data_IF_313795099898
#
_entry.id   IF_313795099898
#
_cell.length_a   1.000
_cell.length_b   1.000
_cell.length_c   1.000
_cell.angle_alpha   90.00
_cell.angle_beta   90.00
_cell.angle_gamma   90.00
#
_symmetry.space_group_name_H-M   'P 1'
#
loop_
_entity.id
_entity.type
_entity.pdbx_description
1 polymer ?
#
# COMPACT_ATOMS: atom_id res chain seq x y z
N UNK A 1 -12.26 59.50 22.56
CA UNK A 1 -11.45 59.12 23.69
C UNK A 1 -12.25 58.89 24.88
N UNK A 2 -12.09 57.53 25.22
CA UNK A 2 -10.89 56.53 25.51
C UNK A 2 -11.47 55.29 25.93
N UNK A 3 -10.35 54.03 25.27
CA UNK A 3 -10.96 52.84 25.45
C UNK A 3 -10.26 52.37 27.05
N UNK A 4 -11.05 51.50 27.31
CA UNK A 4 -10.79 50.64 28.44
C UNK A 4 -10.95 48.84 28.70
N UNK A 5 -10.44 48.28 28.24
CA UNK A 5 -9.53 47.13 28.50
C UNK A 5 -10.10 46.19 29.43
N UNK A 6 -11.47 45.25 28.92
CA UNK A 6 -11.70 44.14 29.36
C UNK A 6 -10.34 42.75 30.18
N UNK A 7 -10.35 42.73 31.16
CA UNK A 7 -9.65 42.00 31.51
C UNK A 7 -9.86 39.99 31.21
N UNK A 8 -9.18 39.54 30.56
CA UNK A 8 -9.64 38.20 30.52
C UNK A 8 -9.02 37.35 31.34
N UNK A 9 -9.31 36.64 32.39
CA UNK A 9 -8.85 35.85 33.09
C UNK A 9 -7.84 34.78 32.20
N UNK A 10 -6.22 34.65 32.91
CA UNK A 10 -5.55 33.84 32.68
C UNK A 10 -5.67 32.91 33.15
N UNK A 11 -5.82 31.43 32.68
CA UNK A 11 -5.96 29.81 32.94
C UNK A 11 -4.50 29.86 32.40
N UNK A 12 -3.83 28.76 34.13
CA UNK A 12 -2.77 28.56 34.06
C UNK A 12 -2.79 27.44 33.51
N UNK A 13 -1.16 27.51 32.79
CA UNK A 13 -0.58 26.40 31.88
C UNK A 13 -0.69 25.40 32.79
N UNK A 14 -0.55 23.99 32.37
CA UNK A 14 -0.11 22.70 32.34
C UNK A 14 0.60 22.54 31.58
N UNK A 15 1.49 22.29 31.90
CA UNK A 15 2.95 21.75 31.40
C UNK A 15 3.12 20.46 31.58
N UNK A 16 2.03 19.56 30.35
CA UNK A 16 2.26 18.27 30.25
C UNK A 16 3.60 18.28 29.06
N UNK A 17 5.01 17.95 30.09
CA UNK A 17 5.72 17.07 29.19
C UNK A 17 5.62 16.76 27.50
N UNK A 18 5.73 17.47 26.55
CA UNK A 18 5.48 17.10 24.94
C UNK A 18 6.68 16.61 24.89
N UNK A 19 6.91 15.07 24.94
CA UNK A 19 7.73 14.56 24.33
C UNK A 19 6.89 14.25 22.85
N UNK A 20 8.23 15.04 22.10
CA UNK A 20 7.41 15.29 20.48
C UNK A 20 8.03 13.53 20.00
N UNK A 21 6.44 12.81 20.06
CA UNK A 21 6.74 11.72 18.90
C UNK A 21 7.33 12.19 17.71
N UNK A 22 8.28 10.80 17.00
CA UNK A 22 8.84 11.40 16.41
C UNK A 22 8.13 11.62 14.89
N UNK A 23 6.88 11.45 14.68
CA UNK A 23 6.27 11.57 13.38
C UNK A 23 4.77 12.04 13.54
N UNK A 24 4.82 13.14 13.09
CA UNK A 24 3.40 14.07 12.72
C UNK A 24 2.68 12.84 12.20
N UNK A 25 1.48 12.57 12.90
CA UNK A 25 0.37 10.96 12.65
C UNK A 25 0.40 11.48 10.82
N UNK A 26 1.11 10.41 10.10
CA UNK A 26 1.25 10.29 8.90
C UNK A 26 -0.60 9.87 8.56
N UNK A 27 -1.38 10.51 8.08
CA UNK A 27 -3.00 10.87 8.31
C UNK A 27 -3.35 9.70 6.80
N UNK A 28 -3.53 8.67 7.42
CA UNK A 28 -4.56 7.57 6.45
C UNK A 28 -5.60 8.17 5.32
N UNK A 29 -5.75 9.02 5.94
CA UNK A 29 -7.72 9.69 5.60
C UNK A 29 -6.93 10.73 4.25
N UNK A 30 -5.66 11.26 4.38
CA UNK A 30 -5.01 12.21 3.19
C UNK A 30 -5.09 11.38 2.03
N UNK A 31 -4.30 9.71 2.22
CA UNK A 31 -4.67 8.89 1.55
C UNK A 31 -5.95 8.83 0.72
N UNK A 32 -6.74 8.75 1.22
CA UNK A 32 -8.44 7.78 0.90
C UNK A 32 -9.43 9.23 0.64
N UNK A 33 -8.46 10.16 0.90
CA UNK A 33 -9.62 11.51 0.81
C UNK A 33 -9.13 12.13 -0.94
N UNK A 34 -7.39 12.07 -1.23
CA UNK A 34 -7.06 12.51 -2.23
C UNK A 34 -6.61 11.81 -3.03
N UNK A 35 -5.87 10.45 -2.75
CA UNK A 35 -5.03 9.60 -3.93
C UNK A 35 -6.23 8.40 -4.42
N UNK A 36 -6.93 7.92 -3.51
CA UNK A 36 -7.50 7.06 -3.56
C UNK A 36 -8.63 7.28 -4.61
N UNK A 37 -9.34 7.80 -4.45
CA UNK A 37 -11.18 8.01 -5.39
C UNK A 37 -9.95 8.90 -7.12
N UNK A 38 -9.13 9.50 -6.96
CA UNK A 38 -7.87 9.71 -8.19
C UNK A 38 -7.17 8.14 -9.16
N UNK A 39 -7.21 7.40 -8.18
CA UNK A 39 -6.53 5.96 -8.52
C UNK A 39 -7.57 5.36 -8.93
N UNK A 40 -9.27 5.17 -8.22
CA UNK A 40 -10.29 4.37 -8.31
C UNK A 40 -10.58 4.70 -9.89
N UNK A 41 -10.85 6.23 -9.72
CA UNK A 41 -11.20 6.76 -11.08
C UNK A 41 -10.57 6.31 -12.60
N UNK A 42 -8.77 5.99 -12.05
CA UNK A 42 -7.86 5.62 -13.16
C UNK A 42 -7.86 4.38 -13.45
N UNK A 43 -8.23 3.69 -12.14
CA UNK A 43 -8.40 2.25 -12.48
C UNK A 43 -9.70 1.93 -13.29
N UNK A 44 -10.65 2.25 -12.90
CA UNK A 44 -11.87 1.86 -13.98
C UNK A 44 -11.69 2.52 -15.67
N UNK A 45 -11.30 3.64 -15.65
CA UNK A 45 -10.78 4.45 -16.89
C UNK A 45 -9.43 3.32 -17.52
N UNK A 46 -8.63 2.37 -16.63
CA UNK A 46 -7.40 1.73 -17.10
C UNK A 46 -8.41 0.90 -17.62
N UNK A 47 -9.43 -0.21 -17.80
CA UNK A 47 -10.02 -1.08 -18.86
C UNK A 47 -10.23 -0.22 -20.35
N UNK A 48 -10.21 0.95 -20.30
CA UNK A 48 -10.28 1.22 -21.89
C UNK A 48 -8.87 1.57 -22.26
N UNK A 49 -8.83 2.39 -23.70
CA UNK A 49 -7.61 3.24 -23.86
C UNK A 49 -7.07 3.98 -23.74
N UNK A 50 -7.37 4.27 -22.37
CA UNK A 50 -7.17 5.97 -21.86
C UNK A 50 -5.84 5.78 -21.31
N UNK A 51 -4.78 6.43 -21.90
CA UNK A 51 -3.26 6.22 -21.78
C UNK A 51 -3.03 7.02 -20.30
N UNK A 52 -3.49 7.80 -20.30
CA UNK A 52 -2.77 8.82 -18.43
C UNK A 52 -3.73 8.33 -17.65
N UNK A 53 -4.92 7.73 -17.44
CA UNK A 53 -4.68 6.61 -16.49
C UNK A 53 -3.95 5.87 -16.13
N UNK A 54 -3.37 4.79 -17.44
CA UNK A 54 -2.68 3.75 -17.03
C UNK A 54 -1.42 4.51 -16.83
N UNK A 55 -0.75 5.53 -17.40
CA UNK A 55 0.43 6.04 -16.60
C UNK A 55 0.01 6.66 -15.11
N UNK A 56 -0.70 7.30 -14.80
CA UNK A 56 -0.81 7.14 -13.18
C UNK A 56 -0.53 6.41 -12.34
N UNK A 57 -1.42 5.02 -12.59
CA UNK A 57 -1.35 3.99 -12.01
C UNK A 57 0.10 3.23 -12.31
N UNK A 58 0.63 3.36 -13.58
CA UNK A 58 2.01 2.77 -13.07
C UNK A 58 2.81 3.27 -12.45
N UNK A 59 2.89 5.07 -12.52
CA UNK A 59 3.93 5.53 -11.62
C UNK A 59 4.08 5.36 -10.12
N UNK A 60 2.77 5.34 -9.61
CA UNK A 60 2.09 4.99 -8.12
C UNK A 60 2.21 3.76 -7.64
N UNK A 61 2.26 3.24 -8.91
CA UNK A 61 2.60 1.69 -7.99
C UNK A 61 4.26 1.24 -8.32
N UNK A 62 5.04 1.81 -9.19
CA UNK A 62 6.40 2.07 -9.53
C UNK A 62 7.07 2.76 -8.10
N UNK A 63 6.48 3.80 -7.97
CA UNK A 63 6.91 4.49 -6.72
C UNK A 63 6.66 3.93 -5.40
N UNK A 64 5.60 3.46 -5.35
CA UNK A 64 5.41 1.87 -3.76
C UNK A 64 6.02 1.17 -3.99
N UNK A 65 6.48 0.27 -5.20
CA UNK A 65 7.12 -0.54 -4.98
C UNK A 65 8.80 -0.09 -4.78
N UNK A 66 8.93 0.77 -5.24
CA UNK A 66 10.26 1.07 -4.78
C UNK A 66 10.69 2.16 -3.37
N UNK A 67 9.33 2.01 -2.62
CA UNK A 67 9.58 2.20 -1.26
C UNK A 67 9.45 1.35 -0.07
N UNK A 68 8.88 -0.24 -1.11
CA UNK A 68 8.64 -1.64 0.16
C UNK A 68 9.87 -2.12 -0.33
N UNK A 69 10.88 -2.11 -1.72
CA UNK A 69 11.95 -2.43 -1.63
C UNK A 69 13.35 -1.63 -0.81
N UNK A 70 12.85 -0.61 -0.73
CA UNK A 70 14.21 0.09 -0.19
C UNK A 70 14.87 -0.60 1.20
N UNK A 71 16.52 -0.83 1.22
CA UNK A 71 16.74 -1.36 2.34
C UNK A 71 17.36 -1.01 3.27
N UNK A 72 17.06 0.57 3.30
CA UNK A 72 16.76 1.45 4.73
C UNK A 72 15.37 1.73 4.60
N UNK A 73 14.30 0.04 5.09
CA UNK A 73 13.08 0.40 5.52
C UNK A 73 12.99 1.87 6.79
N UNK A 74 12.49 3.00 6.37
CA UNK A 74 12.13 3.51 7.50
C UNK A 74 10.66 2.83 7.80
N UNK A 75 10.89 3.50 9.50
CA UNK A 75 9.66 2.66 10.14
C UNK A 75 8.17 3.21 10.32
N UNK A 76 7.93 2.87 9.04
CA UNK A 76 6.77 3.70 8.89
C UNK A 76 5.51 2.44 9.08
N UNK A 77 4.30 2.71 9.88
CA UNK A 77 3.53 1.68 9.91
C UNK A 77 2.54 1.34 8.67
N UNK A 78 2.50 -0.39 8.50
CA UNK A 78 2.40 -1.03 7.38
C UNK A 78 1.00 -0.68 7.03
N UNK A 79 -0.17 -0.12 7.33
CA UNK A 79 -1.20 0.68 6.70
C UNK A 79 -0.81 2.03 6.23
N UNK A 80 0.22 2.03 5.80
CA UNK A 80 0.85 3.71 4.84
C UNK A 80 1.43 2.90 3.66
N UNK A 81 2.36 1.50 4.03
CA UNK A 81 2.89 0.79 2.90
C UNK A 81 1.87 0.36 1.92
N UNK A 82 0.22 0.09 2.46
CA UNK A 82 -0.27 -1.17 2.23
C UNK A 82 -1.46 0.00 2.45
N UNK A 83 -2.14 0.91 2.02
CA UNK A 83 -3.28 1.82 2.09
C UNK A 83 -4.72 0.90 2.07
N UNK A 84 -5.69 0.83 2.57
CA UNK A 84 -6.89 0.48 2.45
C UNK A 84 -7.34 0.33 0.83
N UNK A 85 -7.50 1.43 0.39
CA UNK A 85 -7.59 1.81 -0.86
C UNK A 85 -6.93 1.42 -1.99
N UNK A 86 -5.33 1.40 -1.40
CA UNK A 86 -5.21 0.68 -2.28
C UNK A 86 -5.52 -0.86 -2.92
N UNK A 87 -5.54 -1.67 -1.56
CA UNK A 87 -5.64 -3.08 -1.36
C UNK A 87 -6.66 -3.23 -2.08
N UNK A 88 -8.29 -2.40 -2.16
CA UNK A 88 -9.38 -2.20 -3.05
C UNK A 88 -9.38 -2.55 -4.39
N UNK A 89 -7.96 -2.07 -4.62
CA UNK A 89 -8.16 -1.51 -6.21
C UNK A 89 -7.37 -2.71 -7.16
N UNK A 90 -6.30 -3.51 -5.90
CA UNK A 90 -5.18 -4.67 -6.64
C UNK A 90 -6.07 -5.75 -7.31
N UNK A 91 -7.44 -6.09 -6.57
CA UNK A 91 -8.25 -6.75 -7.97
C UNK A 91 -8.54 -6.82 -9.10
N UNK A 92 -8.92 -5.35 -9.39
CA UNK A 92 -9.53 -4.83 -10.67
C UNK A 92 -7.90 -4.58 -11.05
N UNK A 93 -7.15 -4.17 -10.65
CA UNK A 93 -5.47 -4.13 -11.77
C UNK A 93 -5.17 -5.43 -12.09
N UNK A 94 -5.24 -6.35 -11.04
CA UNK A 94 -4.36 -7.62 -11.23
C UNK A 94 -5.13 -8.68 -12.48
N UNK A 95 -6.53 -8.01 -12.78
CA UNK A 95 -7.17 -8.52 -13.75
C UNK A 95 -7.50 -7.52 -14.93
N UNK A 96 -6.62 -6.66 -15.37
CA UNK A 96 -6.86 -5.40 -15.77
C UNK A 96 -6.47 -6.23 -17.47
N UNK A 97 -7.09 -5.22 -18.24
CA UNK A 97 -6.57 -5.97 -19.67
C UNK A 97 -5.21 -5.38 -20.44
N UNK A 98 -4.26 -4.62 -19.65
CA UNK A 98 -3.61 -4.19 -20.06
C UNK A 98 -2.52 -4.58 -19.32
N UNK A 99 -1.29 -5.31 -20.23
CA UNK A 99 -0.77 -6.35 -19.22
C UNK A 99 0.41 -6.25 -18.89
N UNK A 100 0.92 -5.00 -19.25
CA UNK A 100 2.31 -4.01 -18.16
C UNK A 100 1.56 -3.58 -16.85
N UNK A 101 0.46 -3.35 -16.94
CA UNK A 101 -0.35 -3.25 -15.80
C UNK A 101 -0.67 -3.72 -14.60
N UNK A 102 -1.03 -5.23 -15.42
CA UNK A 102 -1.14 -6.58 -14.39
C UNK A 102 -0.16 -6.96 -13.92
N UNK A 103 0.63 -7.25 -14.43
CA UNK A 103 2.29 -7.73 -14.25
C UNK A 103 2.71 -6.38 -13.38
N UNK A 104 3.19 -5.24 -13.36
CA UNK A 104 3.21 -4.45 -12.40
C UNK A 104 2.38 -4.47 -11.11
N UNK A 105 1.13 -4.99 -11.17
CA UNK A 105 0.18 -5.11 -9.33
C UNK A 105 0.51 -6.08 -8.90
N UNK A 106 0.82 -7.92 -9.89
CA UNK A 106 1.78 -8.18 -9.38
C UNK A 106 2.99 -8.55 -8.52
N UNK A 107 3.67 -7.49 -9.51
CA UNK A 107 4.69 -7.37 -8.85
C UNK A 107 4.78 -6.51 -7.63
N UNK A 108 4.04 -5.61 -7.46
CA UNK A 108 3.59 -4.97 -6.33
C UNK A 108 3.44 -5.74 -5.21
N UNK A 109 1.56 -6.77 -5.63
CA UNK A 109 1.30 -7.97 -4.53
C UNK A 109 2.73 -8.30 -3.85
N UNK A 110 3.72 -8.85 -4.62
CA UNK A 110 4.36 -9.61 -4.40
C UNK A 110 5.61 -8.91 -3.29
N UNK A 111 5.96 -7.54 -3.94
CA UNK A 111 6.77 -6.73 -3.11
C UNK A 111 6.56 -6.32 -1.91
N UNK A 112 4.74 -6.13 -1.67
CA UNK A 112 4.27 -6.00 -0.33
C UNK A 112 4.29 -7.00 0.36
N UNK A 113 3.85 -8.44 -0.09
CA UNK A 113 4.37 -9.60 0.84
C UNK A 113 5.55 -10.31 1.33
N UNK A 114 6.39 -9.69 0.52
CA UNK A 114 7.97 -9.50 1.41
C UNK A 114 8.51 -8.37 2.46
N UNK A 115 7.94 -7.34 2.17
CA UNK A 115 8.02 -5.89 3.42
C UNK A 115 7.87 -6.35 4.27
N UNK A 116 6.76 -6.78 5.05
CA UNK A 116 6.92 -7.47 6.62
C UNK A 116 5.34 -8.25 6.68
N UNK A 117 5.46 -8.78 7.76
CA UNK A 117 4.30 -9.48 8.31
C UNK A 117 3.36 -9.14 8.03
N UNK A 118 2.90 -8.23 8.89
CA UNK A 118 1.48 -6.92 8.54
C UNK A 118 1.23 -7.21 7.06
N UNK A 119 1.83 -6.44 6.36
CA UNK A 119 1.60 -6.43 4.92
C UNK A 119 1.11 -7.79 4.28
N UNK A 120 1.79 -8.90 4.90
CA UNK A 120 1.72 -10.02 4.28
C UNK A 120 0.46 -10.51 4.38
N UNK A 121 0.31 -10.35 5.92
CA UNK A 121 -1.31 -10.90 6.39
C UNK A 121 -2.39 -10.31 5.52
N UNK A 122 -2.20 -9.16 5.28
CA UNK A 122 -3.31 -8.10 4.80
C UNK A 122 -3.34 -8.53 3.37
N UNK A 123 -2.67 -9.10 2.64
CA UNK A 123 -2.50 -9.56 1.50
C UNK A 123 -3.55 -10.82 1.40
N UNK A 124 -2.89 -11.85 2.29
CA UNK A 124 -3.46 -13.03 2.07
C UNK A 124 -5.03 -13.14 2.78
N UNK A 125 -5.07 -12.10 3.66
CA UNK A 125 -6.60 -12.53 4.37
C UNK A 125 -7.76 -11.65 3.12
N UNK A 126 -7.29 -11.05 1.98
CA UNK A 126 -8.05 -10.59 0.75
C UNK A 126 -8.38 -11.47 -0.21
N UNK A 127 -9.91 -12.21 0.23
CA UNK A 127 -9.82 -13.22 -0.77
C UNK A 127 -9.80 -12.79 -2.42
N UNK A 128 -9.93 -11.23 -2.53
CA UNK A 128 -10.16 -10.73 -3.87
C UNK A 128 -8.83 -11.04 -4.30
N UNK A 129 -7.75 -9.77 -3.88
CA UNK A 129 -6.57 -9.95 -4.33
C UNK A 129 -6.14 -11.55 -4.44
N UNK A 130 -6.12 -12.21 -3.49
CA UNK A 130 -5.59 -13.41 -3.57
C UNK A 130 -6.14 -14.39 -5.02
N UNK A 131 -7.31 -14.38 -5.36
CA UNK A 131 -8.23 -14.49 -6.60
C UNK A 131 -7.71 -13.93 -7.32
N UNK A 132 -7.82 -12.87 -7.93
CA UNK A 132 -6.74 -11.80 -9.11
C UNK A 132 -5.48 -12.66 -9.04
N UNK A 133 -4.88 -12.76 -7.83
CA UNK A 133 -3.35 -13.31 -8.44
C UNK A 133 -3.58 -14.53 -8.70
N UNK A 134 -3.94 -15.42 -8.31
CA UNK A 134 -4.52 -16.47 -9.40
C UNK A 134 -4.60 -16.94 -10.82
N UNK A 135 -5.86 -15.76 -10.59
CA UNK A 135 -6.41 -15.70 -12.44
C UNK A 135 -5.27 -14.97 -13.47
N UNK A 136 -4.28 -14.61 -12.54
CA UNK A 136 -3.23 -13.65 -13.27
C UNK A 136 -2.06 -14.73 -13.49
N UNK A 137 -1.63 -15.84 -12.34
CA UNK A 137 -1.02 -16.69 -13.26
C UNK A 137 -1.39 -17.77 -14.35
N UNK A 138 -2.88 -18.02 -14.20
CA UNK A 138 -3.28 -18.55 -15.37
C UNK A 138 -3.46 -17.66 -17.11
N UNK A 139 -2.65 -16.88 -16.52
CA UNK A 139 -2.38 -15.89 -18.03
C UNK A 139 -2.11 -15.78 -18.98
N UNK A 140 -2.62 -15.59 -20.00
CA UNK A 140 -1.89 -16.48 -21.41
C UNK A 140 -0.85 -15.35 -21.95
N UNK A 141 -0.59 -14.05 -21.31
CA UNK A 141 0.63 -13.43 -21.50
C UNK A 141 1.08 -13.74 -19.92
N UNK A 142 2.70 -14.16 -21.10
CA UNK A 142 3.87 -14.99 -20.13
C UNK A 142 4.34 -13.55 -18.95
N UNK A 143 4.21 -12.51 -19.45
CA UNK A 143 4.74 -11.51 -18.29
C UNK A 143 4.35 -11.34 -17.15
N UNK A 144 2.67 -11.61 -17.55
CA UNK A 144 1.85 -11.20 -16.67
C UNK A 144 1.73 -12.61 -15.45
N UNK A 145 1.73 -13.55 -16.31
CA UNK A 145 2.03 -15.20 -15.86
C UNK A 145 2.97 -15.30 -14.67
N UNK A 146 4.23 -15.07 -15.16
CA UNK A 146 5.49 -15.02 -14.88
C UNK A 146 5.33 -13.71 -13.15
N UNK A 147 5.02 -12.41 -13.37
CA UNK A 147 4.90 -11.48 -12.00
C UNK A 147 4.08 -12.22 -11.19
N UNK A 148 2.79 -12.91 -11.97
CA UNK A 148 2.30 -13.43 -10.85
C UNK A 148 2.76 -14.96 -9.88
N UNK A 149 3.37 -15.62 -10.60
CA UNK A 149 4.33 -16.34 -10.21
C UNK A 149 5.23 -16.59 -9.17
N UNK A 150 5.83 -15.27 -9.28
CA UNK A 150 6.76 -14.88 -8.69
C UNK A 150 6.14 -13.83 -7.25
N UNK A 151 5.19 -13.52 -7.55
CA UNK A 151 4.08 -12.92 -6.36
C UNK A 151 3.75 -14.25 -5.25
N UNK A 152 3.37 -14.76 -5.66
CA UNK A 152 2.74 -16.06 -5.03
C UNK A 152 3.95 -16.61 -3.93
N UNK A 153 4.86 -16.56 -4.92
CA UNK A 153 6.21 -17.55 -4.50
C UNK A 153 6.53 -16.35 -3.07
N UNK A 154 6.56 -15.18 -3.32
CA UNK A 154 6.69 -14.14 -2.25
C UNK A 154 6.22 -13.91 -1.09
N UNK A 155 4.58 -14.57 -1.55
CA UNK A 155 3.78 -14.64 -0.38
C UNK A 155 4.25 -15.80 0.67
N UNK A 156 4.28 -16.85 -0.02
CA UNK A 156 4.97 -17.87 0.74
C UNK A 156 6.34 -17.99 1.56
N UNK A 157 7.05 -16.93 0.86
CA UNK A 157 8.37 -16.87 1.35
C UNK A 157 8.92 -16.42 3.17
N UNK A 158 7.69 -15.72 3.06
CA UNK A 158 7.92 -15.12 4.69
C UNK A 158 7.38 -15.88 5.25
N UNK A 159 6.26 -16.94 4.64
CA UNK A 159 5.48 -17.70 5.55
C UNK A 159 6.81 -19.41 6.31
N UNK A 160 8.27 -19.43 5.38
CA UNK A 160 8.65 -20.25 6.03
C UNK A 160 9.95 -19.81 6.94
N UNK A 161 9.93 -18.38 6.37
CA UNK A 161 10.91 -17.66 7.45
C UNK A 161 10.42 -17.61 9.12
N UNK A 162 9.13 -17.35 8.83
CA UNK A 162 8.47 -17.73 10.21
C UNK A 162 9.11 -19.29 11.09
N UNK A 163 8.51 -20.10 10.01
CA UNK A 163 8.99 -21.77 10.86
C UNK A 163 10.71 -21.89 11.18
N UNK A 164 11.39 -21.30 10.52
CA UNK A 164 12.63 -21.68 10.56
C UNK A 164 13.36 -20.42 12.16
N UNK A 165 12.81 -19.27 12.06
CA UNK A 165 12.84 -18.52 13.47
C UNK A 165 11.83 -19.13 14.46
N UNK A 166 10.40 -19.57 14.24
CA UNK A 166 10.18 -20.31 15.70
C UNK A 166 11.14 -21.84 15.86
N UNK A 167 11.55 -22.12 15.03
CA UNK A 167 12.55 -23.82 15.25
C UNK A 167 13.94 -23.17 15.76
N UNK A 168 14.03 -22.05 15.71
CA UNK A 168 15.81 -21.31 16.11
C UNK A 168 15.09 -21.03 18.18
N UNK A 169 14.16 -21.09 17.87
CA UNK A 169 14.12 -20.46 19.56
C UNK A 169 13.24 -21.52 20.76
N UNK A 170 12.64 -23.12 19.83
CA UNK A 170 12.49 -23.88 20.16
C UNK A 170 13.51 -25.10 20.49
#
# INVERSE_FOLDING_TARGET
MEKSCRRRRKRVRSERLFIPAPYPSLDLSSFDSTAFPLMLAAACAAGGQNRRSRCLLKHFLRSHIALLAAPTRPSLPPGLLLPRGLLSILPLLLTCRCPSLAALSAKFVGTAALCCLETNAMVVSDEEVVNGLLRAVGNQNRIVAEAACNAVMDIRHLKMERISLLETFL
#
